data_IF_740924102912
#
_entry.id   IF_740924102912
#
_cell.length_a   1.000
_cell.length_b   1.000
_cell.length_c   1.000
_cell.angle_alpha   90.00
_cell.angle_beta   90.00
_cell.angle_gamma   90.00
#
_symmetry.space_group_name_H-M   'P 1'
#
loop_
_entity.id
_entity.type
_entity.pdbx_description
1 polymer ?
#
# COMPACT_ATOMS: atom_id res chain seq x y z
N UNK A 1 15.10 -45.94 -76.67
CA UNK A 1 13.93 -44.87 -76.78
C UNK A 1 12.88 -45.16 -76.11
N UNK A 2 11.36 -44.59 -75.46
CA UNK A 2 11.81 -43.32 -74.94
C UNK A 2 10.74 -43.47 -74.17
N UNK A 3 11.14 -42.50 -73.45
CA UNK A 3 10.16 -41.67 -71.76
C UNK A 3 8.58 -42.04 -71.84
N UNK A 4 9.11 -41.93 -70.27
CA UNK A 4 7.91 -41.49 -69.18
C UNK A 4 8.03 -41.12 -68.03
N UNK A 5 8.91 -40.37 -67.33
CA UNK A 5 8.06 -39.30 -66.62
C UNK A 5 7.09 -39.30 -65.57
N UNK A 6 7.56 -39.23 -64.24
CA UNK A 6 7.10 -38.27 -62.76
C UNK A 6 5.33 -38.70 -61.89
N UNK A 7 5.98 -38.59 -61.17
CA UNK A 7 4.98 -38.40 -59.72
C UNK A 7 5.30 -39.95 -59.09
N UNK A 8 5.48 -39.66 -57.69
CA UNK A 8 5.13 -39.40 -56.51
C UNK A 8 5.45 -39.10 -55.23
N UNK A 9 6.08 -37.94 -55.36
CA UNK A 9 6.18 -37.18 -54.22
C UNK A 9 6.43 -37.56 -52.89
N UNK A 10 7.63 -37.85 -52.47
CA UNK A 10 7.28 -38.09 -51.01
C UNK A 10 7.14 -36.64 -50.25
N UNK A 11 6.00 -37.13 -49.35
CA UNK A 11 5.94 -36.18 -48.22
C UNK A 11 6.49 -36.57 -46.71
N UNK A 12 7.21 -36.15 -46.43
CA UNK A 12 8.01 -36.18 -45.07
C UNK A 12 8.11 -34.33 -44.56
N UNK A 13 7.18 -34.09 -44.12
CA UNK A 13 7.34 -32.62 -43.54
C UNK A 13 6.02 -32.58 -42.35
N UNK A 14 6.14 -32.55 -41.26
CA UNK A 14 7.25 -32.29 -40.26
C UNK A 14 6.34 -32.42 -38.83
N UNK A 15 6.89 -32.85 -37.69
CA UNK A 15 6.34 -32.85 -36.11
C UNK A 15 7.36 -31.48 -36.08
N UNK A 16 6.45 -30.49 -36.13
CA UNK A 16 6.75 -28.73 -35.33
C UNK A 16 6.22 -28.87 -34.37
N UNK A 17 6.25 -29.11 -32.97
CA UNK A 17 5.80 -28.94 -31.96
C UNK A 17 6.47 -27.67 -31.48
N UNK A 18 5.71 -26.82 -31.48
CA UNK A 18 5.78 -25.54 -30.18
C UNK A 18 4.89 -24.99 -29.61
N UNK A 19 4.09 -25.46 -28.59
CA UNK A 19 3.67 -24.37 -27.86
C UNK A 19 4.39 -23.24 -27.26
N UNK A 20 4.00 -22.52 -27.61
CA UNK A 20 4.86 -21.31 -27.60
C UNK A 20 3.54 -20.67 -26.43
N UNK A 21 3.21 -21.32 -25.25
CA UNK A 21 2.33 -21.07 -24.26
C UNK A 21 3.22 -20.10 -23.63
N UNK A 22 3.46 -18.58 -23.95
CA UNK A 22 4.06 -17.40 -23.63
C UNK A 22 3.43 -17.46 -21.73
N UNK A 23 4.55 -17.68 -20.96
CA UNK A 23 3.46 -17.59 -19.69
C UNK A 23 4.29 -15.76 -19.36
N UNK A 24 3.16 -15.35 -19.18
CA UNK A 24 3.20 -13.89 -18.22
C UNK A 24 3.44 -14.09 -17.20
N UNK A 25 5.11 -13.54 -17.48
CA UNK A 25 6.25 -12.91 -16.31
C UNK A 25 5.14 -12.44 -15.70
N UNK A 26 4.96 -12.10 -14.70
CA UNK A 26 4.68 -11.04 -13.98
C UNK A 26 6.05 -10.19 -13.54
N UNK A 27 5.75 -9.52 -14.37
CA UNK A 27 7.14 -8.42 -14.28
C UNK A 27 6.44 -7.02 -14.44
N UNK A 28 7.03 -6.60 -13.41
CA UNK A 28 6.54 -4.75 -13.36
C UNK A 28 6.26 -4.26 -14.73
N UNK A 29 5.62 -3.45 -14.85
CA UNK A 29 5.52 -2.60 -15.99
C UNK A 29 7.20 -1.63 -15.98
N UNK A 30 7.46 -1.33 -16.94
CA UNK A 30 8.99 -0.90 -17.09
C UNK A 30 8.86 0.33 -16.20
N UNK A 31 8.33 1.16 -16.11
CA UNK A 31 8.37 2.45 -15.04
C UNK A 31 8.42 2.14 -13.72
N UNK A 32 8.34 0.43 -12.94
CA UNK A 32 7.95 0.34 -11.28
C UNK A 32 10.01 -0.31 -11.51
N UNK A 33 10.39 -0.61 -12.80
CA UNK A 33 11.84 -1.77 -12.45
C UNK A 33 12.91 -0.37 -12.69
N UNK A 34 12.46 0.78 -13.35
CA UNK A 34 13.75 2.12 -13.40
C UNK A 34 14.03 2.58 -12.09
N UNK A 35 13.30 2.54 -10.97
CA UNK A 35 13.53 2.88 -9.86
C UNK A 35 14.50 2.18 -8.73
N UNK A 36 13.71 1.34 -8.71
CA UNK A 36 14.32 0.21 -7.51
C UNK A 36 14.38 0.23 -6.46
N UNK A 37 13.49 1.47 -5.98
CA UNK A 37 13.68 2.40 -4.79
C UNK A 37 12.36 1.55 -3.85
N UNK A 38 12.63 1.03 -2.93
CA UNK A 38 11.35 0.60 -1.35
C UNK A 38 10.68 2.01 -1.53
N UNK A 39 9.80 1.96 -1.02
CA UNK A 39 8.78 2.94 -0.62
C UNK A 39 9.32 3.68 0.80
N UNK A 40 9.43 4.65 1.29
CA UNK A 40 9.72 4.80 2.31
C UNK A 40 8.47 5.91 2.76
N UNK A 41 8.33 6.23 3.86
CA UNK A 41 7.25 7.39 4.64
C UNK A 41 7.75 8.62 4.10
N UNK A 42 7.35 9.63 3.50
CA UNK A 42 7.26 11.25 3.30
C UNK A 42 7.80 11.99 4.34
N UNK A 43 7.51 11.71 5.23
CA UNK A 43 7.88 12.52 6.32
C UNK A 43 7.96 11.59 7.44
N UNK A 44 8.51 12.09 9.15
CA UNK A 44 8.52 11.99 10.12
C UNK A 44 7.30 11.31 10.62
N UNK A 45 7.43 10.07 11.52
CA UNK A 45 6.03 9.60 11.94
C UNK A 45 5.71 10.66 13.29
N UNK A 46 4.32 11.06 12.83
CA UNK A 46 3.99 12.13 14.22
C UNK A 46 3.85 10.80 15.84
N UNK A 47 3.81 11.63 16.71
CA UNK A 47 4.05 10.82 17.80
C UNK A 47 2.54 10.21 18.36
N UNK A 48 2.43 9.69 19.18
CA UNK A 48 1.65 8.78 19.81
C UNK A 48 0.92 9.86 20.32
N UNK A 49 -0.42 9.61 20.75
CA UNK A 49 -1.43 10.86 21.05
C UNK A 49 -2.71 9.72 21.42
N UNK A 50 -3.07 10.22 22.72
CA UNK A 50 -4.31 9.56 23.45
C UNK A 50 -5.51 10.21 22.68
N UNK A 51 -6.75 9.75 23.22
CA UNK A 51 -7.26 8.63 24.72
C UNK A 51 -6.86 7.45 23.81
N UNK A 52 -6.99 6.32 24.57
CA UNK A 52 -6.34 4.60 24.44
C UNK A 52 -7.61 4.86 23.15
N UNK A 53 -7.56 3.89 22.45
CA UNK A 53 -7.93 3.92 21.34
C UNK A 53 -7.41 2.09 20.50
N UNK A 54 -8.25 1.18 20.33
CA UNK A 54 -8.39 0.24 18.74
C UNK A 54 -9.30 0.53 18.17
N UNK A 55 -8.50 -0.03 17.00
CA UNK A 55 -9.15 0.20 15.75
C UNK A 55 -8.94 -1.51 14.88
N UNK A 56 -9.85 -1.52 14.23
CA UNK A 56 -9.66 -2.36 12.78
C UNK A 56 -9.92 -2.41 12.01
N UNK A 57 -9.10 -2.20 10.94
CA UNK A 57 -9.05 -2.02 9.66
C UNK A 57 -9.02 -2.80 8.39
N UNK A 58 -10.37 -2.80 7.47
CA UNK A 58 -9.52 -3.71 6.06
C UNK A 58 -8.89 -2.88 5.59
N UNK A 59 -7.71 -2.57 5.15
CA UNK A 59 -6.59 -1.96 3.70
C UNK A 59 -6.41 -3.25 2.48
N UNK A 60 -6.98 -2.04 1.74
CA UNK A 60 -6.83 -2.92 0.36
C UNK A 60 -5.76 -1.75 -0.34
N UNK A 61 -4.71 -2.01 -0.84
CA UNK A 61 -3.14 -1.48 -1.67
C UNK A 61 -4.05 -2.02 -2.88
N UNK A 62 -4.39 -1.20 -3.26
CA UNK A 62 -3.99 -1.11 -5.45
C UNK A 62 -3.06 -1.12 -6.24
N UNK A 63 -1.67 -1.10 -6.42
CA UNK A 63 -0.31 -1.02 -6.95
C UNK A 63 -0.95 -1.27 -8.72
N UNK A 64 -0.19 -0.85 -9.90
CA UNK A 64 -0.45 -1.16 -11.05
C UNK A 64 -0.70 -2.77 -11.57
N UNK A 65 0.21 -3.57 -10.62
CA UNK A 65 0.28 -5.03 -10.97
C UNK A 65 -0.37 -5.88 -9.86
N UNK A 66 -0.65 -5.22 -9.15
CA UNK A 66 -1.16 -6.09 -7.54
C UNK A 66 -1.99 -5.59 -6.84
N UNK A 67 -3.20 -5.89 -6.46
CA UNK A 67 -3.65 -5.65 -5.68
C UNK A 67 -4.03 -6.84 -3.85
N UNK A 68 -3.56 -6.16 -2.75
CA UNK A 68 -3.09 -6.85 -1.91
C UNK A 68 -4.24 -6.12 -0.34
N UNK A 69 -4.92 -7.29 0.12
CA UNK A 69 -5.81 -6.74 1.28
C UNK A 69 -5.24 -7.32 2.21
N UNK A 70 -5.01 -6.59 3.35
CA UNK A 70 -4.77 -7.02 5.03
C UNK A 70 -6.12 -6.49 5.85
N UNK A 71 -5.93 -7.26 7.34
CA UNK A 71 -6.36 -6.47 8.65
C UNK A 71 -5.41 -5.48 9.01
N UNK A 72 -5.54 -4.62 9.15
CA UNK A 72 -4.99 -3.71 10.40
C UNK A 72 -5.55 -3.73 11.18
N UNK A 73 -5.03 -4.07 13.12
CA UNK A 73 -5.06 -3.78 13.65
C UNK A 73 -4.31 -2.64 14.67
N UNK A 74 -4.88 -1.33 14.99
CA UNK A 74 -4.25 -0.53 15.19
C UNK A 74 -4.67 -0.03 16.71
N UNK A 75 -4.07 -0.16 17.68
CA UNK A 75 -3.63 0.39 18.62
C UNK A 75 -3.09 1.84 19.08
N UNK A 76 -3.40 2.22 20.04
CA UNK A 76 -3.04 3.95 20.03
C UNK A 76 -3.37 4.69 21.27
N UNK A 77 -2.33 4.73 22.18
CA UNK A 77 -2.39 5.51 23.23
C UNK A 77 -1.45 6.78 23.31
N UNK A 78 -1.29 7.79 24.49
CA UNK A 78 -0.43 9.00 24.80
C UNK A 78 0.95 8.20 24.48
N UNK A 79 1.31 6.96 24.59
CA UNK A 79 3.12 6.70 24.93
C UNK A 79 3.26 5.71 23.67
N UNK A 80 2.36 5.09 23.33
CA UNK A 80 2.85 4.54 22.02
C UNK A 80 1.66 4.03 21.22
N UNK A 81 1.95 3.60 19.64
CA UNK A 81 1.35 3.43 18.40
C UNK A 81 1.97 1.60 18.66
N UNK A 82 1.20 0.46 18.23
CA UNK A 82 1.27 -0.62 18.04
C UNK A 82 -0.07 -1.01 16.93
N UNK A 83 0.95 -1.60 15.82
CA UNK A 83 0.37 -1.97 14.53
C UNK A 83 0.34 -3.62 14.19
N UNK A 84 -0.32 -4.24 14.34
CA UNK A 84 -0.44 -5.76 13.50
C UNK A 84 -1.06 -5.72 11.99
N UNK A 85 -0.67 -6.29 11.15
CA UNK A 85 -0.74 -6.35 9.93
C UNK A 85 -1.28 -7.80 10.04
N UNK A 86 -1.94 -8.91 8.67
CA UNK A 86 -2.87 -9.74 9.78
C UNK A 86 -3.37 -9.96 7.69
N UNK A 87 -3.31 -11.19 7.68
CA UNK A 87 -3.92 -12.08 6.44
C UNK A 87 -5.57 -12.25 6.81
N UNK A 88 -6.15 -11.92 5.75
CA UNK A 88 -8.01 -12.29 5.76
C UNK A 88 -8.18 -13.51 6.76
N UNK A 89 -7.33 -14.11 6.84
CA UNK A 89 -7.21 -15.62 7.84
C UNK A 89 -6.87 -15.16 9.14
N UNK A 90 -6.45 -14.10 9.14
CA UNK A 90 -5.92 -13.71 10.67
C UNK A 90 -4.09 -14.40 10.59
N UNK A 91 -3.34 -14.56 9.50
CA UNK A 91 -1.53 -14.95 9.97
C UNK A 91 -1.26 -13.58 10.30
N UNK A 92 -0.23 -13.66 11.29
CA UNK A 92 0.72 -12.34 11.31
C UNK A 92 1.45 -12.04 9.58
N UNK A 93 1.04 -10.80 9.51
CA UNK A 93 2.24 -10.04 8.24
C UNK A 93 3.17 -9.67 8.90
N UNK A 94 3.11 -9.00 9.93
CA UNK A 94 4.25 -7.94 10.36
C UNK A 94 3.20 -7.53 11.69
N UNK A 95 4.38 -6.83 12.93
CA UNK A 95 4.30 -6.42 13.62
C UNK A 95 4.88 -4.92 13.52
N UNK A 96 4.33 -3.67 14.49
CA UNK A 96 5.09 -2.83 14.52
C UNK A 96 4.68 -1.93 16.12
N UNK A 97 6.00 -1.51 16.39
CA UNK A 97 5.40 -0.66 17.35
C UNK A 97 6.50 0.89 17.43
N UNK A 98 5.90 1.85 17.87
CA UNK A 98 6.31 3.23 17.59
C UNK A 98 6.19 3.76 18.73
N UNK A 99 7.30 4.53 19.75
CA UNK A 99 6.74 5.25 21.15
C UNK A 99 7.11 6.99 20.91
N UNK A 100 7.05 7.21 19.71
CA UNK A 100 7.45 8.67 19.73
C UNK A 100 8.80 8.77 19.11
N UNK A 101 9.62 7.97 19.51
CA UNK A 101 11.34 7.64 19.13
C UNK A 101 11.65 6.93 18.06
N UNK A 102 11.15 5.60 18.34
CA UNK A 102 11.89 4.65 18.19
C UNK A 102 10.80 3.64 17.27
N UNK A 103 11.07 3.16 15.72
CA UNK A 103 9.70 2.45 15.41
C UNK A 103 10.91 1.09 15.54
N UNK A 104 9.97 -0.11 15.93
CA UNK A 104 10.20 -0.92 15.60
C UNK A 104 9.50 -2.14 14.60
N UNK A 105 9.82 -2.68 13.54
CA UNK A 105 8.62 -3.23 12.92
C UNK A 105 9.37 -4.77 12.53
N UNK A 106 8.43 -6.00 12.92
CA UNK A 106 9.28 -7.36 12.78
C UNK A 106 8.14 -7.57 11.66
N UNK A 107 8.83 -7.91 10.14
CA UNK A 107 7.85 -8.32 9.44
C UNK A 107 7.94 -10.00 8.72
N UNK A 108 7.21 -10.68 8.40
CA UNK A 108 7.60 -11.94 8.60
C UNK A 108 8.45 -11.58 7.06
N UNK A 109 9.27 -12.86 6.84
CA UNK A 109 10.70 -12.85 5.69
C UNK A 109 9.49 -13.77 4.17
N UNK A 110 8.36 -14.05 4.54
CA UNK A 110 7.50 -14.62 3.58
C UNK A 110 6.77 -13.47 3.36
N UNK A 111 6.70 -12.58 3.33
CA UNK A 111 5.67 -11.16 3.00
C UNK A 111 6.96 -10.79 1.86
N UNK A 112 6.08 -10.12 0.75
CA UNK A 112 6.77 -9.10 -0.33
C UNK A 112 7.15 -8.10 0.10
N UNK A 113 8.48 -7.57 -0.49
CA UNK A 113 9.11 -6.66 -0.39
C UNK A 113 8.30 -4.79 -0.24
N UNK A 114 7.28 -5.12 -1.14
CA UNK A 114 6.59 -4.00 -1.29
C UNK A 114 5.38 -3.89 -0.28
N UNK A 115 5.31 -4.70 0.80
CA UNK A 115 4.65 -4.77 1.99
C UNK A 115 5.58 -4.15 3.15
N UNK A 116 5.55 -2.18 3.22
CA UNK A 116 6.48 -1.78 4.07
C UNK A 116 5.35 -1.33 5.59
N UNK A 117 5.50 -2.07 6.56
CA UNK A 117 4.35 -1.19 7.32
C UNK A 117 4.47 -0.24 8.19
N UNK A 118 5.98 0.59 8.05
CA UNK A 118 6.31 2.17 8.52
C UNK A 118 5.36 2.99 7.02
N UNK A 119 5.31 2.83 5.90
CA UNK A 119 4.55 3.32 5.25
C UNK A 119 3.14 3.01 5.23
N UNK A 120 2.86 1.96 5.73
CA UNK A 120 1.44 2.19 6.38
C UNK A 120 1.02 2.83 7.35
N UNK A 121 2.32 3.04 8.30
CA UNK A 121 1.50 3.92 9.77
C UNK A 121 1.94 5.15 9.41
N UNK A 122 2.84 5.98 8.70
CA UNK A 122 2.72 6.65 8.14
C UNK A 122 2.00 7.22 6.83
N UNK A 123 0.76 6.67 6.03
CA UNK A 123 -0.20 6.55 5.50
C UNK A 123 -1.59 6.71 6.27
N UNK A 124 -1.80 6.01 7.17
CA UNK A 124 -3.00 5.67 8.31
C UNK A 124 -2.66 7.22 8.85
N UNK A 125 -1.25 7.63 9.43
CA UNK A 125 -0.78 9.39 10.43
C UNK A 125 -1.70 10.33 9.25
N UNK A 126 -1.40 10.20 7.97
CA UNK A 126 -2.12 11.02 7.05
C UNK A 126 -3.46 11.05 6.84
N UNK A 127 -3.92 10.17 7.05
CA UNK A 127 -5.50 9.88 6.68
C UNK A 127 -6.00 10.09 8.23
N UNK A 128 -5.77 9.96 9.32
CA UNK A 128 -6.32 9.82 10.63
C UNK A 128 -6.06 11.17 11.77
N UNK A 129 -4.47 11.45 11.71
CA UNK A 129 -4.34 11.85 12.49
C UNK A 129 -4.41 13.24 12.47
N UNK A 130 -4.78 14.26 13.77
CA UNK A 130 -5.01 15.44 13.71
C UNK A 130 -3.98 16.57 13.07
N UNK A 131 -4.53 17.27 12.16
CA UNK A 131 -3.63 17.88 11.15
C UNK A 131 -2.54 18.16 11.44
N UNK A 132 -2.54 19.25 12.83
CA UNK A 132 -1.74 19.62 13.21
C UNK A 132 -0.13 18.94 13.81
N UNK A 133 -0.80 17.58 14.00
CA UNK A 133 0.20 16.90 14.63
C UNK A 133 1.24 16.58 13.91
N UNK A 134 0.38 16.17 12.60
CA UNK A 134 1.21 15.87 10.95
C UNK A 134 1.92 16.52 10.83
N UNK A 135 1.46 18.38 10.66
CA UNK A 135 2.14 19.39 10.22
C UNK A 135 3.55 19.88 10.59
N UNK A 136 3.33 19.40 12.62
CA UNK A 136 4.51 19.68 12.80
C UNK A 136 5.91 18.97 12.99
N UNK A 137 5.39 17.86 12.13
CA UNK A 137 6.78 16.88 11.55
C UNK A 137 6.79 16.94 9.67
N UNK A 138 6.60 17.44 9.26
CA UNK A 138 6.68 17.89 7.93
C UNK A 138 8.38 18.74 7.62
N UNK A 139 8.76 18.06 6.78
CA UNK A 139 10.12 18.70 6.63
C UNK A 139 10.09 19.78 5.99
N UNK A 140 10.86 21.20 5.86
CA UNK A 140 10.88 22.25 5.03
C UNK A 140 10.14 21.74 3.46
N UNK A 141 9.47 22.55 2.84
CA UNK A 141 8.66 22.41 1.33
C UNK A 141 7.88 21.25 0.95
N UNK A 142 7.29 20.57 2.18
CA UNK A 142 6.03 19.86 2.66
C UNK A 142 4.90 20.64 3.09
N UNK A 143 3.41 20.74 2.27
CA UNK A 143 2.06 21.06 2.96
C UNK A 143 1.61 19.85 2.65
N UNK A 144 0.66 20.44 3.93
CA UNK A 144 -0.37 19.10 4.38
C UNK A 144 -1.45 20.08 4.46
N UNK A 145 -2.92 20.16 3.25
CA UNK A 145 -3.87 21.02 3.34
C UNK A 145 -4.81 19.93 3.61
N UNK A 146 -5.92 20.56 4.26
CA UNK A 146 -7.20 20.09 4.69
C UNK A 146 -8.15 20.47 4.25
N UNK A 147 -9.74 19.71 3.97
CA UNK A 147 -10.77 20.79 3.01
C UNK A 147 -11.84 19.97 3.86
N UNK A 148 -13.05 20.16 3.30
CA UNK A 148 -14.24 18.91 3.44
C UNK A 148 -14.29 18.20 2.61
N UNK A 149 -14.22 17.06 3.18
CA UNK A 149 -14.07 15.64 2.65
C UNK A 149 -12.70 15.09 2.25
N UNK A 150 -11.76 16.47 2.21
CA UNK A 150 -10.22 15.79 1.68
C UNK A 150 -8.63 16.18 2.17
N UNK A 151 -7.81 16.02 2.25
CA UNK A 151 -6.82 16.09 2.61
C UNK A 151 -5.63 15.78 1.04
N UNK A 152 -4.51 16.63 1.38
CA UNK A 152 -3.52 17.13 0.01
C UNK A 152 -2.44 17.10 0.31
N UNK A 153 -0.93 16.32 0.70
CA UNK A 153 0.07 16.27 0.64
C UNK A 153 0.67 17.14 -0.08
N UNK A 154 1.55 17.74 -0.28
CA UNK A 154 2.20 18.67 -1.65
C UNK A 154 3.74 19.12 -0.95
N UNK A 155 4.47 18.87 -2.13
CA UNK A 155 6.01 19.14 -2.25
C UNK A 155 5.85 20.71 -3.24
N UNK A 156 6.57 21.83 -2.43
CA UNK A 156 6.53 22.84 -3.47
C UNK A 156 5.17 23.01 -4.36
N UNK A 157 4.23 22.65 -3.80
CA UNK A 157 2.49 22.96 -4.32
C UNK A 157 2.87 21.88 -5.76
N UNK A 158 3.60 20.72 -5.85
CA UNK A 158 3.00 19.84 -6.68
C UNK A 158 2.55 18.56 -5.59
N UNK A 159 1.23 18.02 -5.75
CA UNK A 159 0.85 17.09 -5.21
C UNK A 159 1.60 15.64 -5.01
N UNK A 160 1.89 15.20 -3.96
CA UNK A 160 2.46 14.05 -3.37
C UNK A 160 1.51 12.88 -3.04
N UNK A 161 0.76 13.31 -2.32
CA UNK A 161 -0.54 12.58 -1.64
C UNK A 161 -1.92 13.18 -1.66
N UNK A 162 -3.18 12.49 -2.16
CA UNK A 162 -4.29 12.66 -2.13
C UNK A 162 -5.49 11.90 -1.02
N UNK A 163 -5.84 12.10 -0.36
CA UNK A 163 -7.58 11.58 0.74
C UNK A 163 -8.20 12.15 0.27
N UNK A 164 -9.41 11.35 0.16
CA UNK A 164 -10.49 11.31 0.21
C UNK A 164 -11.68 10.50 1.19
N UNK A 165 -12.51 11.24 1.78
CA UNK A 165 -13.51 10.35 2.42
C UNK A 165 -14.83 10.78 2.14
N UNK A 166 -15.09 9.65 1.56
CA UNK A 166 -17.11 9.12 0.82
C UNK A 166 -17.68 10.08 2.15
N UNK A 167 -17.65 9.57 3.47
CA UNK A 167 -18.31 9.95 4.45
C UNK A 167 -16.94 10.93 5.67
N UNK A 168 -17.83 11.92 5.83
CA UNK A 168 -16.77 12.79 7.59
C UNK A 168 -17.58 12.57 8.10
N UNK A 169 -18.70 11.92 8.36
CA UNK A 169 -19.96 11.91 9.70
C UNK A 169 -18.96 11.38 11.05
N UNK A 170 -18.89 11.26 12.04
CA UNK A 170 -18.13 11.35 13.26
C UNK A 170 -16.47 11.82 13.31
N UNK A 171 -16.00 11.46 14.59
CA UNK A 171 -14.56 11.89 14.85
C UNK A 171 -13.34 11.21 14.31
N UNK A 172 -13.89 9.40 13.67
CA UNK A 172 -12.62 8.62 13.02
C UNK A 172 -13.68 8.37 11.92
N UNK A 173 -13.62 8.45 10.20
CA UNK A 173 -13.95 7.91 9.40
C UNK A 173 -14.07 6.64 9.17
N UNK A 174 -15.39 6.36 8.95
CA UNK A 174 -15.73 4.93 8.62
C UNK A 174 -14.69 3.99 6.91
N UNK A 175 -14.64 5.13 6.17
CA UNK A 175 -13.95 4.52 5.01
C UNK A 175 -12.99 6.07 4.55
N UNK A 176 -11.78 6.10 3.93
CA UNK A 176 -10.75 6.77 3.32
C UNK A 176 -10.57 5.99 2.12
N UNK A 177 -9.74 6.92 0.98
CA UNK A 177 -9.06 6.63 -0.05
C UNK A 177 -8.09 7.53 0.19
N UNK A 178 -6.96 7.16 0.30
CA UNK A 178 -5.65 7.49 0.49
C UNK A 178 -4.89 7.03 -1.36
N UNK A 179 -4.90 8.74 -2.40
CA UNK A 179 -3.94 7.71 -3.60
C UNK A 179 -2.52 8.77 -3.25
N UNK A 180 -1.25 7.72 -3.69
CA UNK A 180 0.15 7.76 -3.47
C UNK A 180 0.23 8.51 -4.99
N UNK A 181 0.57 9.42 -5.36
CA UNK A 181 0.92 9.97 -6.68
C UNK A 181 2.62 9.90 -6.57
N UNK A 182 3.60 9.83 -5.64
CA UNK A 182 5.03 9.70 -5.92
C UNK A 182 5.14 8.42 -5.88
N UNK A 183 4.18 7.32 -5.41
CA UNK A 183 4.82 5.95 -5.39
C UNK A 183 3.87 4.75 -6.54
N UNK A 184 2.84 5.95 -6.84
CA UNK A 184 1.83 5.20 -8.01
C UNK A 184 1.19 3.76 -7.35
N UNK A 185 0.55 4.18 -5.83
CA UNK A 185 -0.42 3.40 -5.89
C UNK A 185 -1.87 4.15 -4.89
N UNK A 186 -2.99 3.47 -4.83
CA UNK A 186 -4.14 3.67 -3.81
C UNK A 186 -4.42 2.55 -3.30
N UNK A 187 -4.07 2.79 -1.54
CA UNK A 187 -4.88 2.58 -0.29
C UNK A 187 -6.73 2.78 -0.24
N UNK A 188 -7.45 2.22 -0.09
CA UNK A 188 -8.61 1.97 -0.14
C UNK A 188 -9.14 1.21 1.85
N UNK A 189 -9.41 2.48 2.83
CA UNK A 189 -9.27 1.82 3.80
C UNK A 189 -10.92 1.84 4.32
N UNK A 190 -11.54 1.08 4.62
CA UNK A 190 -12.37 0.43 5.76
C UNK A 190 -12.02 0.15 7.13
N UNK A 191 -12.77 0.87 7.97
CA UNK A 191 -12.83 1.06 9.76
C UNK A 191 -13.91 -0.35 9.73
N UNK A 192 -13.53 -1.31 10.08
CA UNK A 192 -14.54 -2.58 10.84
C UNK A 192 -14.73 -2.19 12.22
N UNK A 193 -13.94 -1.91 13.18
CA UNK A 193 -14.44 -1.51 14.41
C UNK A 193 -13.41 0.03 14.95
N UNK A 194 -14.27 0.35 15.74
CA UNK A 194 -13.49 1.50 16.50
C UNK A 194 -14.18 1.88 18.03
N UNK A 195 -12.87 1.15 18.54
CA UNK A 195 -13.12 1.56 20.37
C UNK A 195 -12.15 2.21 21.29
N UNK A 196 -12.84 3.35 21.99
CA UNK A 196 -11.80 4.44 22.45
C UNK A 196 -12.35 3.31 23.95
N UNK A 197 -11.04 3.01 24.43
CA UNK A 197 -11.23 2.37 25.75
C UNK A 197 -10.88 3.54 27.08
N UNK A 198 -12.15 3.73 28.01
CA UNK A 198 -11.75 4.25 28.73
C UNK A 198 -11.47 3.72 29.60
N UNK A 199 -10.40 5.04 30.59
CA UNK A 199 -9.62 4.48 31.58
C UNK A 199 -10.83 4.46 33.04
#
# INVERSE_FOLDING_TARGET
MPRRQLSLVALIIGLAGCASIHPQDGSLPEAARQAGVRPQPLFPLAPPLGPERRIVQQLTAHWPESEETLLCVLELDSRRIAMAGLTQDGLSLFNLTYDGKTLEADKNPLVPETLVPELIVADLQLVYWPLDSVRKQLPKGLTLEAGPGFRRLSVDGKPLVEIHYPNTDGTWPEAAELVNLQYHYRLAIRTVSYEVVSE
#
